data_IF_934648993842
#
_entry.id   IF_934648993842
#
_cell.length_a   1.000
_cell.length_b   1.000
_cell.length_c   1.000
_cell.angle_alpha   90.00
_cell.angle_beta   90.00
_cell.angle_gamma   90.00
#
_symmetry.space_group_name_H-M   'P 1'
#
loop_
_entity.id
_entity.type
_entity.pdbx_description
1 polymer ?
#
# COMPACT_ATOMS: atom_id res chain seq x y z
N UNK A 1 25.46 2.48 1.03
CA UNK A 1 23.84 1.61 1.48
C UNK A 1 23.17 3.03 1.47
N UNK A 2 22.12 2.86 0.98
CA UNK A 2 21.01 3.96 0.39
C UNK A 2 20.12 4.72 1.97
N UNK A 3 20.32 5.74 1.98
CA UNK A 3 19.95 6.77 3.22
C UNK A 3 18.48 5.93 3.05
N UNK A 4 17.54 5.66 2.08
CA UNK A 4 15.65 5.03 1.67
C UNK A 4 16.03 4.49 2.75
N UNK A 5 16.87 3.07 2.79
CA UNK A 5 16.66 1.65 3.14
C UNK A 5 17.03 1.74 4.61
N UNK A 6 17.84 2.97 5.23
CA UNK A 6 17.55 2.83 6.78
C UNK A 6 16.79 3.23 7.49
N UNK A 7 15.83 4.07 6.50
CA UNK A 7 14.11 4.51 7.41
C UNK A 7 13.52 3.70 7.48
N UNK A 8 12.98 2.66 6.16
CA UNK A 8 12.80 1.45 6.24
C UNK A 8 12.77 0.58 7.13
N UNK A 9 14.53 0.43 7.16
CA UNK A 9 15.03 -0.98 7.94
C UNK A 9 14.69 -0.27 9.60
N UNK A 10 15.09 0.90 9.89
CA UNK A 10 14.87 1.70 11.37
C UNK A 10 12.86 1.27 11.99
N UNK A 11 12.49 1.39 10.96
CA UNK A 11 10.77 0.99 11.21
C UNK A 11 11.06 -0.20 11.63
N UNK A 12 11.09 -1.32 10.49
CA UNK A 12 11.12 -2.38 10.80
C UNK A 12 12.21 -3.06 11.55
N UNK A 13 13.66 -2.65 12.83
CA UNK A 13 14.34 -3.05 13.36
C UNK A 13 13.85 -3.14 14.51
N UNK A 14 12.75 -1.85 14.84
CA UNK A 14 12.04 -1.53 16.19
C UNK A 14 10.77 -2.62 16.93
N UNK A 15 10.41 -3.60 15.91
CA UNK A 15 9.74 -4.93 15.75
C UNK A 15 10.67 -5.91 15.99
N UNK A 16 11.76 -6.13 16.18
CA UNK A 16 12.34 -7.48 16.38
C UNK A 16 13.46 -6.94 17.63
N UNK A 17 12.94 -7.35 18.94
CA UNK A 17 13.11 -7.37 20.19
C UNK A 17 13.67 -8.67 20.69
N UNK A 18 13.91 -9.96 19.75
CA UNK A 18 14.51 -11.05 20.36
C UNK A 18 15.16 -12.03 19.23
N UNK A 19 16.31 -12.26 19.12
CA UNK A 19 17.13 -13.54 18.45
C UNK A 19 17.07 -13.28 17.22
N UNK A 20 18.26 -13.10 16.50
CA UNK A 20 18.79 -13.45 15.46
C UNK A 20 18.24 -14.57 14.43
N UNK A 21 17.27 -14.44 13.80
CA UNK A 21 17.00 -15.22 12.74
C UNK A 21 16.77 -14.21 11.26
N UNK A 22 18.01 -14.53 10.72
CA UNK A 22 17.91 -13.63 9.21
C UNK A 22 16.39 -13.96 8.75
N UNK A 23 15.49 -13.87 9.05
CA UNK A 23 13.77 -13.15 8.64
C UNK A 23 14.17 -12.54 7.67
N UNK A 24 13.86 -12.90 6.00
CA UNK A 24 13.68 -11.83 5.25
C UNK A 24 12.98 -10.56 4.98
N UNK A 25 13.41 -9.58 5.40
CA UNK A 25 12.06 -8.15 5.11
C UNK A 25 11.32 -8.02 4.32
N UNK A 26 9.97 -8.00 4.44
CA UNK A 26 9.08 -7.96 4.04
C UNK A 26 8.38 -6.73 3.66
N UNK A 27 7.62 -6.04 2.41
CA UNK A 27 6.89 -4.93 2.84
C UNK A 27 5.74 -5.28 3.15
N UNK A 28 5.71 -4.48 4.55
CA UNK A 28 4.55 -4.13 5.16
C UNK A 28 3.69 -4.25 5.07
N UNK A 29 2.37 -4.88 5.68
CA UNK A 29 0.63 -5.01 5.23
C UNK A 29 -0.16 -4.73 6.45
N UNK A 30 -0.49 -3.39 6.42
CA UNK A 30 -1.41 -2.48 7.35
C UNK A 30 -2.76 -2.89 7.11
N UNK A 31 -3.72 -2.72 8.19
CA UNK A 31 -4.83 -2.91 8.30
C UNK A 31 -5.49 -2.04 9.09
N UNK A 32 -6.04 -1.40 7.93
CA UNK A 32 -6.83 0.29 8.65
C UNK A 32 -8.17 -0.39 9.77
N UNK A 33 -8.29 0.55 10.53
CA UNK A 33 -9.49 0.49 11.76
C UNK A 33 -10.08 -1.15 11.76
N UNK A 34 -11.44 -0.30 12.59
CA UNK A 34 -12.23 -1.34 12.69
C UNK A 34 -12.49 -2.63 13.94
N UNK A 35 -10.46 -2.34 14.30
CA UNK A 35 -10.65 -3.52 15.74
C UNK A 35 -11.17 -2.57 16.93
N UNK A 36 -12.29 -2.91 17.47
CA UNK A 36 -12.62 -2.86 19.13
C UNK A 36 -11.24 -2.92 19.64
N UNK A 37 -11.11 -2.34 20.93
CA UNK A 37 -10.32 -2.34 21.68
C UNK A 37 -10.58 -3.18 22.89
N UNK A 38 -12.03 -4.00 23.26
CA UNK A 38 -12.47 -4.92 24.03
C UNK A 38 -12.38 -6.01 23.45
N UNK A 39 -12.25 -6.38 21.89
CA UNK A 39 -11.98 -7.57 21.11
C UNK A 39 -10.42 -7.93 20.90
N UNK A 40 -9.69 -6.92 21.24
CA UNK A 40 -8.41 -6.60 20.34
C UNK A 40 -7.59 -8.12 20.56
N UNK A 41 -7.62 -8.72 22.02
CA UNK A 41 -7.07 -9.97 22.19
C UNK A 41 -7.55 -11.20 21.16
N UNK A 42 -8.83 -10.97 20.40
CA UNK A 42 -8.94 -12.21 19.64
C UNK A 42 -8.50 -11.77 18.07
N UNK A 43 -9.35 -10.43 17.83
CA UNK A 43 -8.56 -9.85 16.27
C UNK A 43 -6.86 -10.02 15.92
N UNK A 44 -6.42 -9.68 16.94
CA UNK A 44 -5.01 -8.93 16.60
C UNK A 44 -4.34 -11.17 16.13
N UNK A 45 -4.68 -11.61 16.82
CA UNK A 45 -4.35 -13.13 16.33
C UNK A 45 -4.97 -13.44 15.14
N UNK A 46 -6.20 -13.12 14.84
CA UNK A 46 -6.78 -13.17 13.24
C UNK A 46 -6.01 -12.35 12.28
N UNK A 47 -5.43 -10.92 13.02
CA UNK A 47 -5.12 -10.14 12.03
C UNK A 47 -3.53 -10.98 11.00
N UNK A 48 -3.03 -11.48 12.45
CA UNK A 48 -1.82 -12.30 11.85
C UNK A 48 -2.00 -13.62 11.21
N UNK A 49 -2.77 -14.17 11.48
CA UNK A 49 -3.23 -15.23 10.31
C UNK A 49 -3.36 -14.75 8.90
N UNK A 50 -3.87 -13.75 8.98
CA UNK A 50 -4.42 -13.29 7.70
C UNK A 50 -3.23 -12.47 7.26
N UNK A 51 -2.15 -12.56 7.80
CA UNK A 51 -0.93 -12.23 7.37
C UNK A 51 -0.64 -10.50 7.09
N UNK A 52 -1.27 -9.67 7.95
CA UNK A 52 -0.81 -8.93 8.52
C UNK A 52 -0.19 -8.26 9.24
N UNK A 53 0.69 -7.07 9.47
CA UNK A 53 1.86 -6.96 10.07
C UNK A 53 1.60 -5.79 11.10
N UNK A 54 0.85 -5.17 10.63
CA UNK A 54 0.27 -3.54 11.49
C UNK A 54 -0.89 -3.66 11.18
N UNK A 55 -1.21 -2.68 12.19
CA UNK A 55 -3.01 -2.09 12.39
C UNK A 55 -2.96 -0.51 12.43
N UNK A 56 -3.92 -0.09 11.94
CA UNK A 56 -3.74 1.43 12.46
C UNK A 56 -5.25 1.36 13.29
N UNK A 57 -4.96 1.95 14.23
CA UNK A 57 -6.30 1.73 15.20
C UNK A 57 -6.73 3.33 15.78
N UNK A 58 -8.13 3.82 15.73
CA UNK A 58 -8.59 4.98 15.81
C UNK A 58 -9.53 4.74 17.47
N UNK A 59 -8.86 5.15 18.57
CA UNK A 59 -9.80 4.76 20.17
C UNK A 59 -10.12 5.74 20.55
N UNK A 60 -10.56 5.42 21.28
CA UNK A 60 -11.86 7.04 22.13
C UNK A 60 -10.70 7.78 23.58
N UNK A 61 -9.82 6.79 23.85
CA UNK A 61 -9.05 6.83 24.71
C UNK A 61 -7.10 6.53 24.89
N UNK A 62 -6.64 7.28 25.44
CA UNK A 62 -5.10 6.85 25.93
C UNK A 62 -5.12 5.12 26.15
N UNK A 63 -5.52 5.20 27.59
CA UNK A 63 -6.52 3.73 28.12
C UNK A 63 -6.60 2.66 27.14
N UNK A 64 -7.76 2.86 26.19
CA UNK A 64 -7.95 1.88 25.36
C UNK A 64 -7.38 1.51 24.12
N UNK A 65 -6.09 3.06 24.01
CA UNK A 65 -5.23 2.70 23.03
C UNK A 65 -4.15 1.61 23.51
N UNK A 66 -3.73 2.10 24.26
CA UNK A 66 -2.61 0.61 25.38
C UNK A 66 -2.99 -0.57 25.41
N UNK A 67 -4.43 -0.75 25.32
CA UNK A 67 -4.55 -2.02 26.05
C UNK A 67 -5.25 -2.92 24.66
N UNK A 68 -5.17 -1.94 23.73
CA UNK A 68 -5.26 -2.51 22.03
C UNK A 68 -3.70 -3.20 21.98
N UNK A 69 -2.92 -2.10 22.32
CA UNK A 69 -1.54 -1.98 21.69
C UNK A 69 -0.40 -3.51 22.47
N UNK A 70 -1.48 -3.51 23.92
CA UNK A 70 -0.69 -4.46 24.49
C UNK A 70 -1.13 -6.08 24.13
N UNK A 71 -2.59 -6.58 23.50
CA UNK A 71 -3.09 -7.07 22.78
C UNK A 71 -2.28 -7.74 21.23
N UNK A 72 -2.02 -6.49 20.73
CA UNK A 72 -1.21 -6.56 19.45
C UNK A 72 0.60 -6.81 19.63
N UNK A 73 1.28 -6.47 20.73
CA UNK A 73 2.45 -6.95 20.89
C UNK A 73 2.59 -8.96 21.17
N UNK A 74 1.42 -9.04 22.02
CA UNK A 74 0.98 -10.70 22.23
C UNK A 74 0.95 -11.30 20.91
N UNK A 75 0.36 -10.32 20.31
CA UNK A 75 0.29 -11.30 18.80
C UNK A 75 1.48 -11.06 17.72
N UNK A 76 2.41 -10.18 17.86
CA UNK A 76 3.31 -10.04 17.23
C UNK A 76 2.64 -9.02 15.93
N UNK A 77 1.62 -7.91 16.23
CA UNK A 77 1.36 -6.66 15.30
C UNK A 77 1.99 -5.74 16.26
N UNK A 78 2.42 -4.30 15.08
CA UNK A 78 2.35 -3.27 15.25
C UNK A 78 1.22 -2.50 14.83
N UNK A 79 0.86 -1.20 15.72
CA UNK A 79 0.09 -0.13 15.98
C UNK A 79 0.82 0.55 15.80
N UNK A 80 0.02 1.71 14.62
CA UNK A 80 -0.32 2.98 14.56
C UNK A 80 -1.75 3.64 15.50
N UNK A 81 -1.37 4.19 16.85
CA UNK A 81 -2.50 4.22 17.51
C UNK A 81 -2.50 6.25 17.06
N UNK A 82 -4.03 5.92 17.05
CA UNK A 82 -4.89 7.46 17.39
C UNK A 82 -6.17 7.37 17.98
N UNK A 83 -5.46 8.31 19.09
CA UNK A 83 -6.31 8.79 19.88
C UNK A 83 -6.65 10.31 20.75
N UNK A 84 -7.39 11.31 21.40
CA UNK A 84 -7.43 12.21 21.10
C UNK A 84 -6.82 12.85 22.38
N UNK A 85 -5.92 12.48 23.44
CA UNK A 85 -4.82 13.21 24.22
C UNK A 85 -3.45 13.14 23.23
N UNK A 86 -3.30 12.90 22.31
CA UNK A 86 -2.21 12.76 21.31
C UNK A 86 -2.20 14.44 21.06
N UNK A 87 -3.24 14.96 20.85
CA UNK A 87 -4.05 16.48 20.61
C UNK A 87 -3.68 17.04 21.52
N UNK A 88 -4.88 16.53 22.57
CA UNK A 88 -4.98 17.49 23.81
C UNK A 88 -4.06 17.76 24.93
N UNK A 89 -2.75 16.82 25.03
CA UNK A 89 -2.00 16.24 26.04
C UNK A 89 -0.71 15.28 25.37
N UNK A 90 -0.07 16.26 24.49
CA UNK A 90 1.02 14.85 23.47
C UNK A 90 1.75 14.60 24.38
N UNK A 91 2.49 15.53 25.27
CA UNK A 91 3.55 15.46 25.83
C UNK A 91 3.15 14.11 26.98
N UNK A 92 2.41 14.23 27.62
CA UNK A 92 1.75 13.22 28.40
C UNK A 92 1.62 11.54 27.86
N UNK A 93 0.38 11.78 26.52
CA UNK A 93 0.19 10.79 25.71
C UNK A 93 1.64 10.03 25.11
N UNK A 94 2.32 10.45 24.45
CA UNK A 94 3.48 10.57 23.65
C UNK A 94 4.87 9.57 24.92
N UNK A 95 5.09 9.83 26.41
CA UNK A 95 5.64 9.47 27.66
C UNK A 95 5.08 7.97 28.05
N UNK A 96 3.77 8.27 27.62
CA UNK A 96 3.03 6.83 27.97
C UNK A 96 2.95 5.77 27.12
N UNK A 97 3.54 5.90 25.67
CA UNK A 97 3.46 5.10 24.70
C UNK A 97 4.90 5.20 24.10
N UNK A 98 5.78 5.86 23.89
CA UNK A 98 6.48 6.01 22.78
C UNK A 98 8.02 4.75 23.48
N UNK A 99 7.97 4.16 24.56
CA UNK A 99 8.57 2.59 24.46
C UNK A 99 7.91 1.47 24.80
N UNK A 100 6.46 1.83 23.98
CA UNK A 100 5.41 0.62 23.67
C UNK A 100 5.47 -0.43 22.53
N UNK A 101 6.17 -1.73 22.70
CA UNK A 101 6.82 -2.59 21.53
C UNK A 101 6.12 -2.46 20.61
N UNK A 102 4.68 -2.40 20.68
CA UNK A 102 3.85 -2.13 18.99
C UNK A 102 3.74 -1.08 18.70
N UNK A 103 4.39 -0.17 19.54
CA UNK A 103 4.17 0.99 18.63
C UNK A 103 5.18 1.33 17.28
N UNK A 104 4.52 1.57 15.70
CA UNK A 104 5.19 1.88 14.97
C UNK A 104 4.98 3.25 14.46
N UNK A 105 3.86 4.50 14.84
CA UNK A 105 3.64 5.57 14.22
C UNK A 105 2.67 5.78 15.16
N UNK A 106 2.57 7.55 15.09
CA UNK A 106 1.53 7.97 15.49
C UNK A 106 0.65 8.81 14.12
N UNK A 107 -0.50 8.23 14.64
CA UNK A 107 -1.75 8.18 13.58
C UNK A 107 -2.05 10.15 14.45
N UNK A 108 -1.78 10.88 12.97
CA UNK A 108 -2.27 12.62 13.38
C UNK A 108 -3.46 12.79 13.23
N UNK A 109 -3.81 12.74 11.61
CA UNK A 109 -5.07 13.38 10.83
C UNK A 109 -5.45 12.10 9.52
N UNK A 110 -6.79 11.63 9.61
CA UNK A 110 -7.07 11.01 8.42
C UNK A 110 -7.15 12.40 7.34
N UNK A 111 -7.55 12.42 6.07
CA UNK A 111 -7.95 13.06 4.97
C UNK A 111 -7.82 14.54 5.17
N UNK A 112 -6.97 15.26 5.75
CA UNK A 112 -6.36 16.54 6.67
C UNK A 112 -6.75 17.77 5.53
N UNK A 113 -7.74 18.69 5.30
CA UNK A 113 -7.83 20.08 4.53
C UNK A 113 -6.90 20.79 4.39
N UNK A 114 -6.30 21.66 3.49
CA UNK A 114 -5.48 22.47 3.53
C UNK A 114 -5.28 23.53 4.46
N UNK A 115 -6.47 23.86 5.50
CA UNK A 115 -6.40 24.41 6.30
C UNK A 115 -5.84 23.65 7.91
N UNK A 116 -5.55 22.25 7.45
CA UNK A 116 -5.35 21.81 8.79
C UNK A 116 -3.67 21.61 9.16
N UNK A 117 -3.31 22.51 7.98
CA UNK A 117 -1.75 22.30 8.10
C UNK A 117 -0.74 22.34 8.84
N UNK A 118 -1.20 23.95 9.51
CA UNK A 118 -0.52 24.55 10.84
C UNK A 118 -0.48 23.76 11.76
N UNK A 119 -1.48 23.55 12.54
CA UNK A 119 -1.51 22.91 13.55
C UNK A 119 -1.16 21.47 13.57
N UNK A 120 -1.24 20.20 12.43
CA UNK A 120 -1.16 19.41 12.35
C UNK A 120 0.80 19.40 12.42
N UNK A 121 1.52 20.62 11.90
CA UNK A 121 3.06 20.76 11.68
C UNK A 121 3.05 20.92 13.02
N UNK A 122 2.75 21.38 14.03
CA UNK A 122 2.90 21.93 15.23
C UNK A 122 2.98 20.89 16.38
N UNK A 123 1.45 19.68 15.87
CA UNK A 123 1.31 18.59 16.19
C UNK A 123 2.76 17.80 16.36
N UNK A 124 2.84 17.42 15.15
CA UNK A 124 4.24 16.72 14.42
C UNK A 124 5.10 17.10 15.06
N UNK A 125 6.08 18.57 15.16
CA UNK A 125 7.07 18.98 15.77
C UNK A 125 7.07 18.42 17.28
N UNK A 126 5.88 18.62 17.59
CA UNK A 126 5.87 18.41 19.05
C UNK A 126 6.18 16.78 19.35
N UNK A 127 5.19 16.29 18.80
CA UNK A 127 6.01 14.68 18.86
C UNK A 127 7.27 14.62 18.20
N UNK A 128 7.60 14.70 17.45
CA UNK A 128 9.00 13.99 17.08
C UNK A 128 10.18 14.52 17.95
N UNK A 129 9.92 16.12 18.61
CA UNK A 129 10.64 16.77 19.94
C UNK A 129 10.45 15.68 21.28
N UNK A 130 9.88 14.87 21.49
CA UNK A 130 9.36 13.96 22.74
C UNK A 130 9.99 12.55 22.19
N UNK A 131 9.94 11.55 21.23
CA UNK A 131 10.10 10.95 20.51
C UNK A 131 10.58 10.90 19.10
N UNK A 132 11.81 10.89 18.45
CA UNK A 132 12.59 11.09 17.17
C UNK A 132 12.36 9.58 16.78
N UNK A 133 12.02 8.46 17.09
CA UNK A 133 12.36 7.51 17.09
C UNK A 133 10.75 6.73 15.86
N UNK A 134 10.05 7.06 16.43
CA UNK A 134 8.49 6.75 15.47
C UNK A 134 7.89 8.08 14.89
N UNK A 135 7.66 7.95 13.55
CA UNK A 135 7.61 9.06 12.85
C UNK A 135 6.08 9.29 12.77
N UNK A 136 5.32 10.05 12.52
CA UNK A 136 4.23 10.53 12.69
C UNK A 136 3.46 10.29 11.00
N UNK A 137 2.28 10.27 11.28
CA UNK A 137 1.07 9.37 10.14
C UNK A 137 -0.13 10.04 9.25
N UNK A 138 -0.09 10.71 9.04
CA UNK A 138 -0.76 11.63 7.67
C UNK A 138 -1.11 10.91 6.60
N UNK A 139 -2.75 10.44 6.53
CA UNK A 139 -3.38 9.79 5.25
C UNK A 139 -3.80 11.07 4.54
N UNK A 140 -3.33 11.23 3.07
CA UNK A 140 -4.00 12.27 2.55
C UNK A 140 -4.76 12.09 1.79
N UNK A 141 -5.97 12.73 1.13
CA UNK A 141 -6.72 12.83 0.28
C UNK A 141 -6.56 12.39 -0.76
N UNK A 142 -7.35 11.54 -1.93
CA UNK A 142 -7.34 10.83 -3.34
C UNK A 142 -7.88 12.15 -3.92
N UNK A 143 -7.30 12.23 -5.23
CA UNK A 143 -7.50 13.37 -6.71
C UNK A 143 -9.03 13.61 -6.23
N UNK A 144 -9.84 12.98 -6.56
CA UNK A 144 -10.99 12.63 -6.84
C UNK A 144 -12.24 13.63 -6.12
N UNK A 145 -11.46 13.93 -4.86
CA UNK A 145 -12.12 15.30 -3.87
C UNK A 145 -11.60 16.82 -4.11
N UNK A 146 -10.34 16.64 -5.07
CA UNK A 146 -10.13 17.81 -5.86
C UNK A 146 -10.36 18.17 -7.12
N UNK A 147 -10.12 19.31 -7.27
CA UNK A 147 -9.80 19.42 -8.71
C UNK A 147 -8.03 18.81 -9.03
N UNK A 148 -7.98 19.23 -10.34
CA UNK A 148 -6.54 18.80 -10.60
C UNK A 148 -5.38 19.71 -10.04
N UNK A 149 -5.60 20.97 -10.00
CA UNK A 149 -4.60 21.87 -9.69
C UNK A 149 -4.64 21.98 -8.70
N UNK A 150 -5.65 22.01 -7.49
CA UNK A 150 -5.75 21.74 -6.52
C UNK A 150 -5.33 20.70 -5.52
N UNK A 151 -5.36 19.78 -6.20
CA UNK A 151 -5.03 18.05 -5.87
C UNK A 151 -3.17 18.05 -5.71
N UNK A 152 -2.53 18.99 -7.20
CA UNK A 152 -1.60 18.64 -6.78
C UNK A 152 -0.88 19.77 -6.15
N UNK A 153 -1.46 20.72 -5.70
CA UNK A 153 -1.23 21.94 -4.40
C UNK A 153 -1.17 21.49 -3.24
N UNK A 154 -2.44 20.71 -2.95
CA UNK A 154 -2.26 19.90 -1.60
C UNK A 154 -1.43 19.00 -1.03
N UNK A 155 -1.25 17.78 -2.12
CA UNK A 155 -0.35 17.08 -1.87
C UNK A 155 1.34 17.55 -1.57
N UNK A 156 1.82 18.84 -2.38
CA UNK A 156 2.89 19.49 -1.95
C UNK A 156 2.69 19.92 -0.94
N UNK A 157 1.84 21.02 -0.74
CA UNK A 157 1.47 22.13 0.70
C UNK A 157 2.32 20.80 1.97
N UNK A 158 1.27 19.67 1.84
CA UNK A 158 2.02 18.51 3.00
C UNK A 158 3.19 18.27 2.78
N UNK A 159 3.89 18.19 1.82
CA UNK A 159 4.90 17.53 1.39
C UNK A 159 6.10 18.29 1.83
N UNK A 160 5.90 20.07 2.09
CA UNK A 160 6.43 21.36 2.22
C UNK A 160 6.76 21.81 3.69
N UNK A 161 5.63 21.44 4.23
CA UNK A 161 5.51 22.12 5.66
C UNK A 161 5.57 21.46 6.63
N UNK A 162 5.59 19.50 6.30
CA UNK A 162 5.48 18.27 7.32
C UNK A 162 6.58 17.75 7.03
N UNK A 163 7.42 17.60 7.96
CA UNK A 163 8.66 16.61 7.29
C UNK A 163 8.56 15.37 7.93
N UNK A 164 7.26 14.45 7.24
CA UNK A 164 7.23 12.90 7.71
C UNK A 164 8.34 12.23 7.07
N UNK A 165 8.91 11.10 7.78
CA UNK A 165 9.31 9.71 6.96
C UNK A 165 9.13 9.47 5.88
N UNK A 166 7.61 9.55 5.84
CA UNK A 166 6.88 9.01 4.67
C UNK A 166 5.13 9.58 4.04
N UNK A 167 4.94 9.18 2.41
CA UNK A 167 4.07 9.85 2.78
C UNK A 167 2.59 8.71 2.78
N UNK A 168 1.59 8.71 2.76
CA UNK A 168 0.12 8.10 2.62
C UNK A 168 -0.99 8.70 1.64
N UNK A 169 -1.48 7.76 1.23
CA UNK A 169 -3.09 8.38 0.29
C UNK A 169 -4.10 7.09 0.37
N UNK A 170 -5.37 7.36 0.07
CA UNK A 170 -6.29 6.42 -0.47
C UNK A 170 -6.54 6.62 -1.12
N UNK A 171 -7.22 5.64 -2.82
CA UNK A 171 -7.89 5.47 -3.85
C UNK A 171 -8.54 3.91 -4.00
N UNK A 172 -9.48 4.12 -3.89
CA UNK A 172 -9.79 3.05 -4.57
C UNK A 172 -10.67 2.35 -5.71
N UNK A 173 -9.97 2.26 -6.60
CA UNK A 173 -9.91 2.30 -8.05
C UNK A 173 -11.32 1.20 -8.46
N UNK A 174 -11.59 0.50 -8.17
CA UNK A 174 -12.71 -1.28 -8.23
C UNK A 174 -13.83 -0.62 -7.59
N UNK A 175 -15.09 -0.23 -8.88
CA UNK A 175 -16.29 0.08 -8.43
C UNK A 175 -17.73 -1.18 -9.32
N UNK A 176 -18.24 -1.03 -8.35
CA UNK A 176 -19.18 -1.71 -9.20
C UNK A 176 -20.57 -1.02 -9.85
N UNK A 177 -20.82 -0.76 -11.22
CA UNK A 177 -21.62 0.10 -11.47
C UNK A 177 -23.00 -0.73 -12.41
N UNK A 178 -24.63 -0.50 -12.13
CA UNK A 178 -25.43 -1.21 -13.28
C UNK A 178 -25.06 -3.03 -13.52
N UNK A 179 -24.34 -3.42 -12.31
CA UNK A 179 -23.63 -5.01 -12.08
C UNK A 179 -22.19 -5.08 -12.78
N UNK A 180 -22.11 -4.09 -13.57
CA UNK A 180 -19.98 -4.01 -14.40
C UNK A 180 -19.60 -3.82 -13.17
N UNK A 181 -18.32 -4.28 -13.27
CA UNK A 181 -17.24 -3.53 -12.54
C UNK A 181 -16.16 -2.56 -13.90
N UNK A 182 -15.84 -1.50 -12.81
CA UNK A 182 -15.72 -0.42 -13.39
C UNK A 182 -14.26 0.62 -12.56
N UNK A 183 -13.24 0.42 -13.73
CA UNK A 183 -12.34 0.99 -12.89
C UNK A 183 -12.42 2.29 -12.67
N UNK A 184 -12.12 3.42 -11.79
CA UNK A 184 -12.33 4.88 -11.44
C UNK A 184 -11.22 5.29 -12.13
N UNK A 185 -11.30 6.34 -13.40
CA UNK A 185 -11.03 6.94 -14.42
C UNK A 185 -9.23 7.76 -14.15
N UNK A 186 -9.47 8.35 -12.58
CA UNK A 186 -8.57 9.32 -12.17
C UNK A 186 -7.12 8.44 -11.32
N UNK A 187 -7.88 7.23 -11.02
CA UNK A 187 -6.78 6.27 -10.33
C UNK A 187 -5.44 5.98 -10.75
N UNK A 188 -4.93 6.05 -12.13
CA UNK A 188 -3.67 5.76 -12.61
C UNK A 188 -3.03 7.17 -12.25
N UNK A 189 -3.82 8.27 -12.42
CA UNK A 189 -3.22 9.65 -12.52
C UNK A 189 -2.76 9.52 -11.16
N UNK A 190 -3.74 9.12 -10.23
CA UNK A 190 -3.36 9.55 -8.97
C UNK A 190 -1.88 9.35 -8.54
N UNK A 191 -1.76 7.80 -9.00
CA UNK A 191 -0.75 7.30 -8.68
C UNK A 191 0.35 7.78 -8.90
N UNK A 192 0.48 7.91 -10.45
CA UNK A 192 1.52 9.02 -11.46
C UNK A 192 1.88 10.48 -10.45
N UNK A 193 0.77 10.89 -9.95
CA UNK A 193 1.17 12.75 -9.61
C UNK A 193 1.69 12.45 -8.10
N UNK A 194 1.32 10.70 -7.07
CA UNK A 194 1.48 10.76 -5.74
C UNK A 194 2.79 10.32 -6.05
N UNK A 195 3.62 9.89 -6.64
CA UNK A 195 4.59 8.94 -6.94
C UNK A 195 5.73 9.69 -7.15
N UNK A 196 5.15 10.56 -8.19
CA UNK A 196 6.13 11.46 -8.73
C UNK A 196 6.32 12.81 -7.40
N UNK A 197 5.55 13.09 -6.66
CA UNK A 197 5.93 14.07 -5.46
C UNK A 197 6.70 13.39 -4.39
N UNK A 198 6.17 12.05 -3.99
CA UNK A 198 7.52 11.38 -3.23
C UNK A 198 8.69 10.95 -3.63
N UNK A 199 8.87 10.74 -5.08
CA UNK A 199 9.72 10.86 -5.61
C UNK A 199 10.74 12.23 -5.52
N UNK A 200 10.28 13.71 -5.72
CA UNK A 200 10.76 14.45 -5.91
C UNK A 200 11.16 15.23 -4.42
N UNK A 201 10.39 14.55 -3.34
CA UNK A 201 11.01 14.40 -1.67
C UNK A 201 11.63 13.77 -1.66
N UNK A 202 12.14 12.30 -2.30
CA UNK A 202 13.08 11.94 -1.38
C UNK A 202 12.22 10.42 -0.59
N UNK A 203 11.30 10.42 -0.40
CA UNK A 203 10.74 9.51 0.80
C UNK A 203 10.06 8.29 -0.05
N UNK A 204 9.48 7.51 0.84
CA UNK A 204 8.71 6.53 -0.09
C UNK A 204 7.09 6.83 0.53
N UNK A 205 6.07 6.30 -0.33
CA UNK A 205 4.65 6.39 -0.17
C UNK A 205 3.94 5.04 -0.10
N UNK A 206 2.77 5.33 1.56
CA UNK A 206 1.82 4.05 1.25
C UNK A 206 0.86 4.44 0.56
N UNK A 207 0.20 3.20 0.22
CA UNK A 207 -0.96 2.97 -1.08
C UNK A 207 -2.67 1.93 -0.28
N UNK A 208 -3.89 2.46 -0.68
CA UNK A 208 -4.51 1.84 -0.33
C UNK A 208 -5.08 0.62 -1.20
N UNK A 209 -5.29 -0.37 -0.81
CA UNK A 209 -6.52 -0.94 -1.08
C UNK A 209 -7.49 -1.41 -0.62
N UNK A 210 -8.59 -1.79 -1.71
CA UNK A 210 -10.04 -1.70 -1.11
C UNK A 210 -10.16 -3.38 -0.80
N UNK A 211 -10.92 -3.77 0.28
CA UNK A 211 -10.83 -4.92 1.24
C UNK A 211 -12.09 -5.46 1.50
N UNK A 212 -13.24 -4.22 1.73
CA UNK A 212 -14.69 -4.26 2.32
C UNK A 212 -15.46 -3.81 1.60
N UNK A 213 -16.37 -4.34 0.99
CA UNK A 213 -17.47 -4.18 0.32
C UNK A 213 -18.63 -3.14 1.18
N UNK A 214 -18.77 -2.34 0.60
CA UNK A 214 -19.85 -1.14 0.95
C UNK A 214 -20.37 -0.33 0.07
N UNK A 215 -21.22 0.40 -0.21
CA UNK A 215 -22.33 1.55 -0.63
C UNK A 215 -21.21 2.83 -0.27
N UNK A 216 -20.64 3.65 -1.07
CA UNK A 216 -20.84 5.00 -0.94
C UNK A 216 -22.04 5.59 -0.96
N UNK A 217 -21.75 6.67 0.00
CA UNK A 217 -22.75 7.61 0.45
C UNK A 217 -22.69 8.17 -0.65
N UNK A 218 -23.91 8.44 -2.12
CA UNK A 218 -24.11 9.30 -2.90
C UNK A 218 -22.64 9.82 -3.65
N UNK A 219 -22.44 9.83 -5.00
CA UNK A 219 -23.40 10.10 -6.02
C UNK A 219 -24.05 9.19 -6.75
N UNK A 220 -25.10 10.10 -7.72
CA UNK A 220 -26.35 9.27 -8.56
C UNK A 220 -25.35 8.68 -10.35
N UNK A 221 -24.75 7.63 -10.33
CA UNK A 221 -25.45 6.42 -10.12
C UNK A 221 -24.61 5.75 -8.59
N UNK A 222 -25.17 5.07 -7.68
CA UNK A 222 -24.45 4.67 -7.06
C UNK A 222 -23.51 3.79 -6.82
N UNK A 223 -22.30 4.07 -6.62
CA UNK A 223 -21.30 3.24 -6.84
C UNK A 223 -21.02 2.65 -5.65
N UNK A 224 -20.81 1.30 -5.56
CA UNK A 224 -20.42 0.33 -5.36
C UNK A 224 -19.11 -0.28 -5.22
N UNK A 225 -18.47 -0.32 -3.80
CA UNK A 225 -17.27 -1.15 -3.51
C UNK A 225 -17.86 -2.89 -3.57
N UNK A 226 -17.45 -3.53 -4.73
CA UNK A 226 -18.12 -4.47 -4.34
C UNK A 226 -16.91 -5.69 -3.67
N UNK A 227 -17.67 -6.90 -3.06
CA UNK A 227 -16.61 -8.29 -2.69
C UNK A 227 -15.24 -8.03 -3.31
N UNK A 228 -14.11 -8.26 -2.67
CA UNK A 228 -13.07 -7.95 -3.51
C UNK A 228 -12.91 -9.45 -4.12
N UNK A 229 -12.39 -9.47 -5.37
CA UNK A 229 -12.04 -10.77 -5.67
C UNK A 229 -10.84 -10.99 -5.75
N UNK A 230 -9.76 -11.83 -5.82
CA UNK A 230 -8.44 -12.18 -6.32
C UNK A 230 -8.01 -11.33 -6.94
N UNK A 231 -8.44 -11.08 -8.32
CA UNK A 231 -8.37 -10.08 -9.34
C UNK A 231 -8.36 -8.78 -8.89
N UNK A 232 -9.63 -8.18 -8.25
CA UNK A 232 -9.66 -6.86 -8.05
C UNK A 232 -8.54 -6.86 -6.89
N UNK A 233 -8.19 -7.41 -6.17
CA UNK A 233 -6.94 -7.08 -5.10
C UNK A 233 -5.35 -6.99 -5.64
N UNK A 234 -5.40 -7.96 -6.81
CA UNK A 234 -4.50 -7.98 -7.19
C UNK A 234 -3.69 -6.43 -8.24
N UNK A 235 -4.98 -6.49 -8.67
CA UNK A 235 -4.96 -5.11 -9.45
C UNK A 235 -4.47 -4.01 -8.47
N UNK A 236 -5.15 -3.29 -7.65
CA UNK A 236 -4.99 -2.28 -6.73
C UNK A 236 -3.57 -2.70 -6.54
N UNK A 237 -3.40 -3.60 -5.29
CA UNK A 237 -2.28 -3.94 -4.66
C UNK A 237 -0.80 -4.06 -5.65
N UNK A 238 -0.53 -4.38 -7.14
CA UNK A 238 -0.06 -4.59 -7.94
C UNK A 238 0.61 -3.18 -8.75
N UNK A 239 -0.48 -2.78 -8.82
CA UNK A 239 -0.31 -1.40 -9.47
C UNK A 239 0.69 -0.49 -8.16
N UNK A 240 0.21 -0.26 -7.29
CA UNK A 240 0.69 0.25 -5.83
C UNK A 240 2.05 0.23 -5.97
N UNK A 241 2.45 -1.22 -6.14
CA UNK A 241 4.09 -1.30 -5.79
C UNK A 241 4.36 -1.22 -7.09
N UNK A 242 3.76 -1.40 -8.26
CA UNK A 242 4.60 -0.99 -9.82
C UNK A 242 4.74 0.55 -9.36
N UNK A 243 4.01 1.45 -9.10
CA UNK A 243 4.13 2.58 -8.75
C UNK A 243 5.49 3.46 -7.75
N UNK A 244 5.99 2.14 -7.02
CA UNK A 244 7.36 2.24 -5.89
C UNK A 244 6.46 2.31 -4.39
N UNK A 245 5.08 1.91 -3.92
CA UNK A 245 4.89 2.04 -3.01
C UNK A 245 5.34 0.98 -2.02
N UNK A 246 5.93 1.18 -1.09
CA UNK A 246 6.62 0.52 0.14
C UNK A 246 6.09 -0.11 1.17
N UNK A 247 4.66 0.30 1.67
CA UNK A 247 3.84 -0.57 2.21
C UNK A 247 2.22 -0.18 2.02
N UNK A 248 1.52 -1.41 1.31
CA UNK A 248 0.27 -2.08 1.47
C UNK A 248 -0.82 -1.76 2.78
N UNK A 249 -1.82 -0.61 2.44
CA UNK A 249 -2.52 -0.82 3.42
C UNK A 249 -4.16 -1.14 3.21
N UNK A 250 -4.53 -1.83 3.80
CA UNK A 250 -6.34 -2.80 3.73
C UNK A 250 -7.30 -1.47 3.99
N UNK A 251 -8.32 -1.05 3.25
CA UNK A 251 -9.36 -0.76 3.84
C UNK A 251 -10.64 -1.82 3.69
N UNK A 252 -11.20 -2.25 5.11
CA UNK A 252 -10.82 -2.51 6.41
C UNK A 252 -10.49 -3.91 6.63
N UNK A 253 -9.71 -3.96 8.13
CA UNK A 253 -9.38 -5.57 8.49
C UNK A 253 -11.30 -6.18 8.37
N UNK A 254 -12.25 -5.32 8.67
CA UNK A 254 -13.81 -5.66 8.67
C UNK A 254 -13.85 -6.36 7.28
N UNK A 255 -13.50 -6.43 6.46
CA UNK A 255 -13.40 -7.06 5.06
C UNK A 255 -12.78 -8.69 5.36
N UNK A 256 -11.99 -8.93 5.93
CA UNK A 256 -11.81 -10.53 5.88
C UNK A 256 -12.20 -10.64 7.54
N UNK A 257 -12.44 -10.04 8.30
CA UNK A 257 -13.73 -10.83 9.75
C UNK A 257 -14.72 -9.56 10.29
N UNK A 258 -15.71 -10.37 10.78
CA UNK A 258 -16.94 -9.39 11.23
C UNK A 258 -16.23 -9.38 12.74
N UNK A 259 -15.50 -8.14 13.14
CA UNK A 259 -15.05 -7.60 14.26
C UNK A 259 -16.36 -7.38 15.45
N UNK A 260 -17.81 -7.79 15.25
CA UNK A 260 -18.76 -7.89 16.18
C UNK A 260 -18.28 -9.21 16.54
N UNK A 261 -18.26 -10.44 15.75
CA UNK A 261 -18.52 -11.35 16.34
C UNK A 261 -17.47 -12.13 15.95
N UNK A 262 -15.98 -11.86 15.37
CA UNK A 262 -14.72 -11.83 15.61
C UNK A 262 -14.91 -13.34 15.10
N UNK A 263 -15.56 -13.32 13.65
CA UNK A 263 -15.64 -14.79 12.97
C UNK A 263 -14.98 -14.36 11.48
N UNK A 264 -14.28 -15.33 11.06
CA UNK A 264 -13.79 -15.13 9.30
C UNK A 264 -14.89 -14.87 8.68
N UNK A 265 -14.77 -14.15 7.98
CA UNK A 265 -15.63 -13.81 6.37
C UNK A 265 -14.93 -14.63 5.21
N UNK A 266 -16.03 -14.84 4.26
CA UNK A 266 -15.70 -16.31 3.39
C UNK A 266 -14.39 -15.13 2.40
N UNK A 267 -14.36 -13.90 2.86
CA UNK A 267 -12.91 -13.16 2.12
C UNK A 267 -11.58 -13.01 2.55
N UNK A 268 -11.50 -13.87 3.79
CA UNK A 268 -10.53 -13.96 4.40
C UNK A 268 -9.22 -14.61 3.88
N UNK A 269 -9.60 -15.72 3.35
CA UNK A 269 -8.71 -16.84 2.62
C UNK A 269 -7.74 -16.14 1.19
N UNK A 270 -8.80 -15.31 0.49
CA UNK A 270 -8.81 -14.22 -0.58
C UNK A 270 -7.38 -13.25 -0.21
N UNK A 271 -7.83 -12.53 0.88
CA UNK A 271 -7.08 -11.77 1.33
C UNK A 271 -5.87 -12.05 2.15
N UNK A 272 -5.94 -13.37 2.84
CA UNK A 272 -4.69 -13.83 3.01
C UNK A 272 -3.45 -14.35 2.14
N UNK A 273 -4.48 -15.20 0.87
CA UNK A 273 -3.66 -15.37 -0.23
C UNK A 273 -3.08 -14.16 -0.91
N UNK A 274 -3.40 -12.90 -0.91
CA UNK A 274 -3.38 -11.82 -1.61
C UNK A 274 -1.75 -11.06 -0.43
N UNK A 275 -1.94 -11.24 0.57
CA UNK A 275 -0.87 -10.61 1.46
C UNK A 275 0.41 -11.67 1.55
N UNK A 276 0.21 -12.83 1.29
CA UNK A 276 1.40 -14.10 1.08
C UNK A 276 2.13 -13.46 -0.60
N UNK A 277 1.40 -13.23 -1.50
CA UNK A 277 2.27 -12.86 -2.65
C UNK A 277 2.53 -11.38 -2.23
N UNK A 278 2.02 -10.23 -1.71
CA UNK A 278 2.75 -9.53 -1.58
C UNK A 278 4.39 -9.72 -0.75
N UNK A 279 4.02 -10.66 0.45
CA UNK A 279 5.27 -10.80 1.10
C UNK A 279 6.34 -11.82 -0.05
N UNK A 280 6.06 -12.89 -0.53
CA UNK A 280 6.84 -13.28 -2.02
C UNK A 280 7.63 -12.54 -2.84
N UNK A 281 6.75 -11.62 -2.97
CA UNK A 281 7.51 -10.62 -4.35
C UNK A 281 8.16 -9.10 -3.64
N UNK A 282 8.66 -9.20 -2.15
CA UNK A 282 9.23 -8.12 -1.65
C UNK A 282 10.56 -8.48 -2.22
N UNK A 283 11.10 -9.38 -2.27
CA UNK A 283 12.13 -8.61 -2.87
C UNK A 283 12.84 -8.19 -4.01
N UNK A 284 11.28 -7.79 -4.74
CA UNK A 284 11.67 -7.29 -5.86
C UNK A 284 11.44 -5.52 -5.68
N UNK A 285 10.13 -5.45 -4.85
CA UNK A 285 9.37 -4.34 -4.46
C UNK A 285 9.75 -3.52 -3.03
N UNK A 286 10.15 -4.01 -2.14
CA UNK A 286 10.85 -3.43 -1.00
C UNK A 286 12.23 -2.62 -1.27
N UNK A 287 12.22 -2.14 -0.95
CA UNK A 287 12.96 -0.64 -1.26
C UNK A 287 13.61 -0.46 -2.82
N UNK A 288 12.81 -0.68 -3.89
CA UNK A 288 13.07 -0.53 -4.72
C UNK A 288 12.93 1.17 -5.48
N UNK A 289 13.85 1.44 -6.75
CA UNK A 289 14.36 2.83 -7.47
C UNK A 289 13.44 2.03 -8.67
N UNK A 290 11.95 2.86 -8.58
CA UNK A 290 11.11 2.84 -9.67
C UNK A 290 11.67 3.71 -10.89
N UNK A 291 12.09 2.76 -11.90
CA UNK A 291 13.12 3.74 -13.47
C UNK A 291 11.92 4.51 -14.14
N UNK A 292 10.70 3.70 -14.41
CA UNK A 292 9.80 4.48 -15.38
C UNK A 292 8.04 3.49 -15.26
N UNK A 293 7.47 3.97 -15.69
CA UNK A 293 6.33 3.52 -15.78
C UNK A 293 5.31 3.81 -17.18
N UNK A 294 4.98 2.60 -17.44
CA UNK A 294 4.26 2.44 -19.20
C UNK A 294 3.00 1.72 -19.24
N UNK A 295 1.98 2.17 -19.47
CA UNK A 295 0.41 1.70 -19.86
C UNK A 295 0.69 1.07 -21.43
N UNK A 296 0.07 0.07 -22.06
CA UNK A 296 -0.35 -0.84 -23.13
C UNK A 296 -1.79 -0.84 -23.48
N UNK A 297 -2.28 -0.97 -24.34
CA UNK A 297 -3.50 -1.44 -24.90
C UNK A 297 -4.03 -0.43 -25.77
N UNK A 298 -5.23 -0.39 -25.96
CA UNK A 298 -5.60 0.65 -27.46
C UNK A 298 -6.40 2.09 -26.64
N UNK A 299 -7.14 2.09 -25.32
CA UNK A 299 -6.52 2.84 -24.73
C UNK A 299 -5.81 2.63 -23.33
N UNK A 300 -5.27 3.91 -22.86
CA UNK A 300 -4.67 3.99 -21.86
C UNK A 300 -4.85 4.99 -20.85
N UNK A 301 -5.05 4.92 -19.45
CA UNK A 301 -5.43 5.60 -18.59
C UNK A 301 -4.91 7.14 -18.95
N UNK A 302 -6.13 8.49 -18.75
CA UNK A 302 -5.38 9.51 -18.76
C UNK A 302 -4.59 10.16 -18.01
N UNK A 303 -3.35 10.98 -18.39
CA UNK A 303 -2.64 11.36 -17.67
C UNK A 303 -0.94 10.21 -17.47
N UNK A 304 -1.38 8.68 -17.87
CA UNK A 304 0.16 8.36 -17.62
C UNK A 304 0.55 8.09 -19.55
N UNK A 305 1.12 7.14 -19.10
CA UNK A 305 2.59 7.31 -20.59
C UNK A 305 2.39 5.81 -21.38
N UNK A 306 2.02 5.88 -22.46
CA UNK A 306 2.08 4.96 -23.81
C UNK A 306 3.55 4.08 -23.62
N UNK A 307 3.58 2.46 -23.67
CA UNK A 307 4.31 2.34 -23.96
C UNK A 307 4.85 2.24 -25.55
N UNK A 308 5.69 3.43 -26.29
CA UNK A 308 5.97 3.54 -27.33
C UNK A 308 7.42 2.35 -27.72
N UNK A 309 8.28 2.24 -27.13
CA UNK A 309 9.52 2.17 -26.94
C UNK A 309 9.28 0.81 -26.12
N UNK A 310 10.51 -0.23 -26.16
CA UNK A 310 10.83 -1.14 -25.56
C UNK A 310 11.15 -0.60 -24.65
N UNK A 311 11.01 -1.20 -23.08
CA UNK A 311 11.18 -0.90 -21.98
C UNK A 311 12.80 -0.70 -21.70
N UNK A 312 13.43 -1.76 -22.25
CA UNK A 312 14.82 -2.13 -21.83
C UNK A 312 15.29 -2.65 -23.33
N UNK A 313 16.60 -2.52 -22.79
CA UNK A 313 17.25 -2.88 -24.42
C UNK A 313 17.66 -4.66 -24.98
N UNK A 314 16.76 -5.15 -23.69
CA UNK A 314 16.79 -6.84 -23.55
C UNK A 314 15.86 -7.25 -24.14
N UNK A 315 14.65 -6.33 -24.44
CA UNK A 315 12.90 -6.94 -24.98
C UNK A 315 12.94 -6.16 -25.75
N UNK A 316 12.99 -7.33 -26.81
CA UNK A 316 12.51 -7.26 -28.27
C UNK A 316 11.16 -7.11 -28.95
N UNK A 317 10.05 -7.94 -28.44
CA UNK A 317 9.14 -6.99 -28.56
C UNK A 317 7.72 -7.65 -27.03
N UNK A 318 6.77 -6.95 -26.85
CA UNK A 318 6.23 -6.86 -25.53
C UNK A 318 4.74 -6.61 -26.32
N UNK A 319 3.46 -7.16 -26.21
CA UNK A 319 2.33 -7.05 -26.56
C UNK A 319 1.68 -7.51 -25.50
N UNK A 320 0.39 -7.27 -24.62
CA UNK A 320 -0.81 -7.65 -23.97
C UNK A 320 -1.93 -7.62 -24.63
N UNK A 321 -2.85 -8.62 -24.78
CA UNK A 321 -4.10 -8.72 -25.07
C UNK A 321 -5.12 -7.87 -24.48
N UNK A 322 -6.19 -7.38 -24.92
CA UNK A 322 -7.31 -7.23 -23.74
C UNK A 322 -7.23 -5.42 -23.51
N UNK A 323 -7.58 -5.16 -22.22
CA UNK A 323 -7.23 -3.96 -21.76
C UNK A 323 -5.93 -3.51 -21.84
N UNK A 324 -5.04 -4.29 -22.39
CA UNK A 324 -3.86 -3.86 -21.57
C UNK A 324 -2.73 -4.22 -20.53
N UNK A 325 -1.61 -3.53 -20.43
CA UNK A 325 -1.04 -3.71 -18.66
C UNK A 325 -0.34 -2.80 -18.37
N UNK A 326 -0.35 -2.41 -16.99
CA UNK A 326 1.08 -1.62 -16.96
C UNK A 326 2.35 -2.26 -16.63
N UNK A 327 3.44 -1.66 -17.41
CA UNK A 327 4.61 -2.39 -17.62
C UNK A 327 5.70 -1.19 -16.50
N UNK A 328 6.32 -1.58 -15.70
CA UNK A 328 7.16 -0.84 -14.74
C UNK A 328 8.61 -1.58 -14.65
N UNK A 329 9.67 -0.67 -15.31
CA UNK A 329 11.19 -0.98 -14.81
C UNK A 329 11.71 -0.49 -13.86
N UNK A 330 11.76 -1.34 -13.05
CA UNK A 330 12.57 -1.55 -11.52
C UNK A 330 13.98 -2.07 -11.20
N UNK A 331 14.66 -1.35 -10.29
CA UNK A 331 15.79 -1.05 -9.65
C UNK A 331 15.67 -1.72 -8.41
N UNK A 332 16.68 -2.82 -8.07
CA UNK A 332 16.32 -3.08 -6.99
C UNK A 332 17.59 -4.25 -6.33
N UNK A 333 18.50 -3.92 -5.41
CA UNK A 333 19.77 -4.41 -5.35
C UNK A 333 20.89 -4.59 -6.26
N UNK A 334 20.97 -3.53 -7.14
CA UNK A 334 21.65 -4.11 -8.31
C UNK A 334 21.16 -4.63 -9.53
N UNK A 335 19.52 -5.27 -9.18
CA UNK A 335 19.35 -5.69 -9.92
C UNK A 335 18.27 -5.18 -10.69
N UNK A 336 17.90 -5.16 -12.42
CA UNK A 336 17.12 -4.32 -13.07
C UNK A 336 16.09 -5.86 -13.31
N UNK A 337 14.72 -5.41 -13.03
CA UNK A 337 13.54 -6.07 -12.94
C UNK A 337 12.51 -5.26 -14.21
N UNK A 338 11.67 -6.22 -14.97
CA UNK A 338 11.05 -5.83 -15.66
C UNK A 338 9.19 -7.09 -15.26
N UNK A 339 8.42 -5.76 -14.75
CA UNK A 339 7.19 -6.16 -14.42
C UNK A 339 6.27 -5.79 -15.06
N UNK A 340 5.10 -6.55 -15.62
CA UNK A 340 4.40 -6.74 -16.34
C UNK A 340 2.80 -7.19 -15.59
N UNK A 341 1.83 -6.17 -15.60
CA UNK A 341 0.23 -6.57 -14.46
C UNK A 341 -0.54 -6.71 -15.93
N UNK A 342 -1.73 -7.48 -15.65
CA UNK A 342 -2.51 -7.19 -16.42
C UNK A 342 -4.03 -6.28 -15.74
N UNK A 343 -4.12 -5.29 -16.86
CA UNK A 343 -4.52 -4.34 -16.05
C UNK A 343 -6.57 -4.63 -15.89
N UNK A 344 -6.66 -5.37 -16.43
CA UNK A 344 -8.18 -6.01 -16.25
C UNK A 344 -8.23 -7.10 -14.98
N UNK A 345 -8.52 -6.44 -14.28
CA UNK A 345 -8.95 -7.30 -13.01
C UNK A 345 -10.34 -8.49 -12.79
N UNK A 346 -10.78 -8.48 -14.27
CA UNK A 346 -12.12 -9.54 -14.13
C UNK A 346 -11.74 -10.69 -15.47
N UNK A 347 -11.19 -10.23 -16.60
CA UNK A 347 -10.91 -11.58 -17.62
C UNK A 347 -9.02 -11.25 -17.63
N UNK A 348 -8.70 -12.86 -18.03
CA UNK A 348 -7.30 -13.14 -18.52
C UNK A 348 -6.79 -12.04 -19.64
N UNK A 349 -5.30 -11.80 -19.78
CA UNK A 349 -4.65 -11.62 -20.78
C UNK A 349 -3.42 -12.44 -21.12
N UNK A 350 -3.33 -12.39 -22.72
CA UNK A 350 -2.33 -13.17 -23.21
C UNK A 350 -0.98 -12.31 -23.22
N UNK A 351 0.11 -12.32 -22.60
CA UNK A 351 1.80 -12.02 -23.00
C UNK A 351 2.11 -12.47 -23.93
N UNK A 352 2.94 -11.54 -24.71
CA UNK A 352 3.65 -12.18 -25.68
C UNK A 352 4.71 -11.06 -25.97
N UNK A 353 6.21 -11.76 -25.53
CA UNK A 353 7.47 -11.26 -24.97
C UNK A 353 8.99 -11.85 -25.28
N UNK A 354 9.29 -11.23 -26.36
CA UNK A 354 10.57 -11.97 -26.68
C UNK A 354 11.63 -11.17 -25.63
N UNK A 355 12.84 -12.10 -25.46
CA UNK A 355 14.02 -11.27 -25.15
C UNK A 355 14.95 -11.44 -26.37
N UNK A 356 16.30 -10.32 -25.79
CA UNK A 356 17.53 -10.75 -26.28
C UNK A 356 18.51 -11.04 -24.92
N UNK A 357 18.88 -12.70 -25.08
CA UNK A 357 19.88 -12.79 -23.79
C UNK A 357 19.23 -13.71 -23.10
N UNK A 358 20.34 -13.84 -21.81
CA UNK A 358 19.33 -14.70 -20.89
C UNK A 358 18.58 -13.78 -19.41
N UNK A 359 17.56 -14.33 -19.54
CA UNK A 359 16.33 -13.64 -19.12
C UNK A 359 15.66 -14.63 -17.79
N UNK A 360 15.29 -14.41 -16.69
CA UNK A 360 14.70 -15.02 -15.52
C UNK A 360 13.38 -14.66 -15.09
N UNK A 361 12.41 -15.33 -15.12
CA UNK A 361 11.28 -15.02 -14.35
C UNK A 361 11.22 -15.17 -12.70
N UNK A 362 10.83 -14.07 -12.27
CA UNK A 362 10.45 -14.23 -10.52
C UNK A 362 8.78 -14.50 -10.20
N UNK A 363 8.69 -15.61 -10.01
CA UNK A 363 7.32 -16.09 -9.22
C UNK A 363 7.63 -16.26 -7.67
N UNK A 364 6.40 -16.23 -7.14
CA UNK A 364 5.64 -16.68 -6.03
C UNK A 364 6.92 -17.78 -5.26
N UNK A 365 7.36 -18.28 -5.76
CA UNK A 365 7.62 -19.64 -5.75
C UNK A 365 9.38 -19.79 -6.02
N UNK A 366 9.73 -18.57 -6.39
CA UNK A 366 11.32 -18.08 -6.72
C UNK A 366 11.64 -17.84 -7.86
N UNK A 367 13.13 -18.16 -8.42
CA UNK A 367 13.21 -17.71 -9.88
C UNK A 367 13.21 -18.72 -10.49
N UNK A 368 12.80 -19.00 -11.60
CA UNK A 368 12.64 -19.50 -12.46
C UNK A 368 12.88 -19.36 -14.16
N UNK A 369 13.32 -20.57 -15.01
CA UNK A 369 13.64 -19.80 -16.31
C UNK A 369 12.59 -20.06 -17.22
N UNK A 370 12.39 -18.65 -18.23
CA UNK A 370 11.32 -18.11 -19.16
C UNK A 370 11.36 -19.66 -19.94
N UNK A 371 10.30 -19.98 -19.74
CA UNK A 371 9.90 -21.26 -20.94
C UNK A 371 9.25 -20.89 -22.03
N UNK A 372 8.52 -20.34 -22.30
CA UNK A 372 7.86 -19.52 -23.16
C UNK A 372 7.70 -18.44 -23.25
N UNK A 373 7.69 -17.53 -25.07
CA UNK A 373 7.55 -16.27 -24.88
C UNK A 373 5.74 -15.96 -24.93
N UNK A 374 5.09 -16.81 -24.98
CA UNK A 374 3.33 -16.44 -25.10
C UNK A 374 3.20 -17.15 -23.45
N UNK A 375 2.43 -16.20 -22.43
CA UNK A 375 1.54 -16.94 -21.81
C UNK A 375 0.58 -15.82 -21.12
N UNK A 376 -0.21 -17.11 -20.64
CA UNK A 376 -1.95 -16.15 -19.93
C UNK A 376 -1.47 -15.43 -18.52
N UNK A 377 -1.67 -14.37 -18.46
CA UNK A 377 -1.68 -13.72 -17.17
C UNK A 377 -3.47 -13.43 -16.57
N UNK A 378 -3.36 -14.07 -15.14
CA UNK A 378 -4.88 -13.99 -14.96
C UNK A 378 -5.46 -12.65 -14.57
N UNK A 379 -6.75 -12.30 -14.33
CA UNK A 379 -6.83 -11.19 -14.03
C UNK A 379 -6.51 -10.99 -12.46
N UNK A 380 -5.61 -9.53 -13.30
CA UNK A 380 -4.69 -8.04 -12.54
C UNK A 380 -3.52 -8.78 -11.59
N UNK A 381 -3.11 -10.30 -12.37
CA UNK A 381 -2.40 -10.67 -11.83
C UNK A 381 -0.77 -10.12 -12.44
N UNK A 382 0.42 -10.04 -11.68
CA UNK A 382 1.52 -9.81 -12.85
C UNK A 382 2.73 -10.44 -12.90
N UNK A 383 3.31 -10.73 -13.98
CA UNK A 383 4.89 -11.25 -14.14
C UNK A 383 5.97 -10.67 -14.29
N UNK A 384 7.01 -10.98 -13.63
CA UNK A 384 8.05 -10.40 -13.40
C UNK A 384 9.46 -10.45 -13.80
N UNK A 385 10.16 -10.30 -14.99
CA UNK A 385 11.58 -10.89 -15.62
C UNK A 385 12.81 -9.94 -14.61
N UNK A 386 13.61 -10.96 -14.16
CA UNK A 386 14.55 -10.62 -13.84
C UNK A 386 15.65 -10.67 -15.14
N UNK A 387 16.03 -8.85 -15.59
CA UNK A 387 16.92 -8.49 -16.77
C UNK A 387 18.80 -8.96 -16.52
#
# INVERSE_FOLDING_TARGET
MNKKLLIISAILALCCGCAHTTEQETIPILSWAGMPADKADVLFPLAKECGFDWHLGLYKSQEMAISAMDAAAKAGIGVIPGFPELKDSTEKAVAAIKDHPALIAYHLKDEPETWDVDWLKEMHDNIQALDSTHPCYINLYPNWAWNEEKYVEHIELYANEIDTEFYSFDQYPVTEVDGGIVIRPTWYRNLEEFSAMAKRHGKPFWAFAMAWSHHLGAPSPPAFYPIPTLGHLRLQVFSDLLYGAQVIQYFTFGGAVDTKTCQKKPEFETIQQMNSEIKAYSPVFLGCDVQDVWHTGDAIPSHTRRLEAMPHKKVKSLSVSGEGAVVSLLENDGKTYLAILNRDCVNEAELDIDFCGRVRMFTVDGIKRVKSNKMTLSPGNITIFKL
#
